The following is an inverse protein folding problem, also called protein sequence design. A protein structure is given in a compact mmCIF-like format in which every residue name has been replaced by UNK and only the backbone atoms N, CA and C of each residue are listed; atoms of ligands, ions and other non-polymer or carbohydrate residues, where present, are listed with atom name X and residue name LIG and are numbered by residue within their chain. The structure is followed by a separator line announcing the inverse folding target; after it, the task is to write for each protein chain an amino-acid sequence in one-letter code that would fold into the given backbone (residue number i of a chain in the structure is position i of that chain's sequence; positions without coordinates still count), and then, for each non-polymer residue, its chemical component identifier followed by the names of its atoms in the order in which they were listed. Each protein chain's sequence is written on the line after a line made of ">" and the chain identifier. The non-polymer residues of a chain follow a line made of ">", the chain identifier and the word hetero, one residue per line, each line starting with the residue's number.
data_IF_555477282690
#
_entry.id   IF_555477282690
#
_cell.length_a   1.000
_cell.length_b   1.000
_cell.length_c   1.000
_cell.angle_alpha   90.00
_cell.angle_beta   90.00
_cell.angle_gamma   90.00
#
_symmetry.space_group_name_H-M   'P 1'
#
loop_
_entity.id
_entity.type
_entity.pdbx_description
1 polymer ?
#
# COMPACT_ATOMS: atom_id res chain seq x y z
N UNK A 1 -39.81 22.60 58.57
CA UNK A 1 -38.20 22.69 58.39
C UNK A 1 -37.59 23.18 57.47
N UNK A 2 -37.13 24.56 57.53
CA UNK A 2 -36.51 24.86 55.94
C UNK A 2 -36.32 26.59 56.36
N UNK A 3 -35.50 27.03 55.32
CA UNK A 3 -34.50 28.62 55.27
C UNK A 3 -33.98 28.51 56.85
N UNK A 4 -33.29 30.01 56.84
CA UNK A 4 -32.93 30.68 55.37
C UNK A 4 -31.70 31.87 56.00
N UNK A 5 -30.40 31.74 55.55
CA UNK A 5 -29.91 33.27 55.51
C UNK A 5 -28.89 33.62 56.73
N UNK A 6 -27.83 33.93 56.89
CA UNK A 6 -27.83 35.21 55.86
C UNK A 6 -25.57 35.17 57.05
N UNK A 7 -24.85 35.29 56.34
CA UNK A 7 -23.43 36.39 55.95
C UNK A 7 -22.32 36.80 56.25
N UNK A 8 -21.33 37.52 55.67
CA UNK A 8 -20.17 38.61 55.84
C UNK A 8 -19.22 37.72 55.55
N UNK A 9 -18.40 37.58 54.82
CA UNK A 9 -17.71 38.40 54.46
C UNK A 9 -15.76 38.65 55.01
N UNK A 10 -14.69 38.01 54.29
CA UNK A 10 -13.67 38.88 53.66
C UNK A 10 -12.95 38.46 53.15
N UNK A 11 -12.05 39.30 52.17
CA UNK A 11 -11.34 39.11 51.12
C UNK A 11 -9.98 39.42 51.96
N UNK A 12 -8.47 38.59 52.06
CA UNK A 12 -7.18 39.62 51.86
C UNK A 12 -6.22 38.29 52.12
N UNK A 13 -5.87 38.40 50.74
CA UNK A 13 -4.36 38.56 51.32
C UNK A 13 -3.25 37.89 49.78
N UNK A 14 -2.80 38.84 49.27
CA UNK A 14 -1.67 38.72 48.30
C UNK A 14 -0.96 39.71 48.42
N UNK A 15 0.11 39.38 48.31
CA UNK A 15 1.89 40.72 48.44
C UNK A 15 2.18 41.07 49.40
N UNK A 16 3.65 40.31 49.58
CA UNK A 16 4.71 41.11 49.53
C UNK A 16 5.80 40.50 49.62
N UNK A 17 6.73 40.72 48.20
CA UNK A 17 7.82 41.06 47.83
C UNK A 17 8.13 41.56 46.86
N UNK A 18 8.46 42.76 46.61
CA UNK A 18 9.05 43.56 45.26
C UNK A 18 10.25 44.02 45.37
N UNK A 19 11.62 43.49 44.83
CA UNK A 19 11.95 44.12 44.03
C UNK A 19 13.56 43.66 42.96
N UNK A 20 13.64 44.10 42.15
CA UNK A 20 14.39 43.91 41.42
C UNK A 20 14.57 43.57 39.39
N UNK A 21 14.82 44.16 38.52
CA UNK A 21 14.66 43.38 37.06
C UNK A 21 15.38 43.05 36.91
N UNK A 22 15.79 42.56 35.37
CA UNK A 22 14.77 43.04 34.02
C UNK A 22 14.55 42.46 33.33
N UNK A 23 13.37 42.88 32.23
CA UNK A 23 12.93 42.62 30.75
C UNK A 23 13.37 41.57 30.08
N UNK A 24 12.96 40.61 28.98
CA UNK A 24 13.21 40.61 27.50
C UNK A 24 11.92 39.67 27.14
N UNK A 25 11.62 40.16 26.13
CA UNK A 25 10.68 39.30 25.04
C UNK A 25 9.21 38.56 25.40
N UNK A 26 8.44 39.59 24.77
CA UNK A 26 7.09 39.49 24.58
C UNK A 26 6.86 38.52 23.11
N UNK A 27 6.20 37.49 23.63
CA UNK A 27 6.04 36.18 21.92
C UNK A 27 4.89 36.74 21.73
N UNK A 28 4.19 36.19 20.69
CA UNK A 28 3.15 36.78 20.02
C UNK A 28 1.89 36.43 20.44
N UNK A 29 0.93 37.06 21.14
CA UNK A 29 -0.48 36.75 21.54
C UNK A 29 -1.27 35.75 20.25
N UNK A 30 -2.24 34.42 20.84
CA UNK A 30 -2.17 33.57 20.31
C UNK A 30 -4.04 34.23 20.09
N UNK A 31 -4.23 34.35 18.62
CA UNK A 31 -5.67 34.71 18.66
C UNK A 31 -6.97 33.86 19.33
N UNK A 32 -7.90 34.27 19.74
CA UNK A 32 -8.94 33.02 20.24
C UNK A 32 -9.49 31.94 19.73
N UNK A 33 -9.22 31.86 17.99
CA UNK A 33 -9.09 30.66 17.68
C UNK A 33 -8.29 29.71 16.84
N UNK A 34 -7.24 29.94 17.65
CA UNK A 34 -6.19 29.03 17.93
C UNK A 34 -5.77 28.61 19.57
N UNK A 35 -6.30 28.74 20.73
CA UNK A 35 -6.72 28.38 21.76
C UNK A 35 -8.02 27.64 21.24
N UNK A 36 -8.79 27.62 20.80
CA UNK A 36 -10.22 26.70 20.52
C UNK A 36 -9.70 25.49 19.72
N UNK A 37 -8.43 26.02 18.46
CA UNK A 37 -8.19 24.74 18.10
C UNK A 37 -7.36 23.75 18.88
N UNK A 38 -6.32 24.26 19.75
CA UNK A 38 -5.94 23.35 20.67
C UNK A 38 -6.68 22.72 21.77
N UNK A 39 -7.44 23.38 22.35
CA UNK A 39 -8.69 22.88 23.31
C UNK A 39 -9.44 21.46 22.38
N UNK A 40 -9.68 21.83 20.82
CA UNK A 40 -10.27 20.63 20.10
C UNK A 40 -9.43 19.34 19.87
N UNK A 41 -7.95 20.17 19.51
CA UNK A 41 -7.20 19.18 19.83
C UNK A 41 -6.59 17.92 20.74
N UNK A 42 -6.66 18.62 21.90
CA UNK A 42 -6.50 17.83 23.20
C UNK A 42 -8.20 16.91 23.54
N UNK A 43 -9.11 17.07 23.40
CA UNK A 43 -10.10 16.18 23.35
C UNK A 43 -10.22 14.99 22.57
N UNK A 44 -10.24 15.74 20.78
CA UNK A 44 -10.11 14.80 19.94
C UNK A 44 -8.85 13.39 20.50
N UNK A 45 -8.28 13.65 21.34
CA UNK A 45 -7.36 12.47 21.28
C UNK A 45 -7.46 11.62 23.13
N UNK A 46 -8.00 12.63 24.38
CA UNK A 46 -8.46 11.80 24.83
C UNK A 46 -9.67 11.19 24.89
N UNK A 47 -10.64 11.54 23.35
CA UNK A 47 -11.76 10.62 22.87
C UNK A 47 -11.15 9.45 22.11
N UNK A 48 -9.78 9.66 21.33
CA UNK A 48 -9.57 8.69 20.84
C UNK A 48 -8.61 7.48 21.45
N UNK A 49 -8.07 7.69 22.89
CA UNK A 49 -7.57 7.20 23.81
C UNK A 49 -9.01 6.29 24.61
N UNK A 50 -10.09 6.70 24.52
CA UNK A 50 -11.16 6.70 24.96
C UNK A 50 -11.86 5.15 24.40
N UNK A 51 -11.60 5.62 22.90
CA UNK A 51 -12.44 4.69 21.58
C UNK A 51 -11.47 3.67 21.24
N UNK A 52 -10.37 3.79 22.01
CA UNK A 52 -9.95 2.42 21.94
C UNK A 52 -10.08 1.65 22.56
N UNK A 53 -11.35 1.22 23.34
CA UNK A 53 -12.05 -0.06 23.94
C UNK A 53 -12.40 -0.92 22.96
N UNK A 54 -10.96 -1.54 22.51
CA UNK A 54 -11.69 -3.07 22.23
C UNK A 54 -11.03 -4.06 23.17
N UNK A 55 -11.83 -4.67 23.99
CA UNK A 55 -11.96 -5.92 24.88
C UNK A 55 -10.55 -6.63 24.77
N UNK A 56 -9.33 -6.04 25.60
CA UNK A 56 -9.37 -6.89 26.91
C UNK A 56 -7.69 -6.11 27.19
N UNK A 57 -7.94 -5.22 27.92
CA UNK A 57 -6.86 -4.54 28.70
C UNK A 57 -7.75 -3.31 29.96
N UNK A 58 -8.14 -3.88 31.16
CA UNK A 58 -8.62 -3.19 31.97
C UNK A 58 -7.20 -3.65 33.21
N UNK A 59 -6.48 -2.33 33.47
CA UNK A 59 -5.22 -2.20 34.03
C UNK A 59 -6.05 -2.30 35.17
N UNK A 60 -5.13 -2.96 36.46
CA UNK A 60 -5.71 -3.26 37.90
C UNK A 60 -6.09 -2.30 38.74
N UNK A 61 -5.84 -1.33 38.07
CA UNK A 61 -5.74 -0.20 39.31
C UNK A 61 -6.65 0.77 38.52
N UNK A 62 -8.37 0.75 39.01
CA UNK A 62 -9.26 1.59 38.46
C UNK A 62 -9.59 3.02 38.71
N UNK A 63 -8.58 3.17 39.62
CA UNK A 63 -8.51 4.82 40.17
C UNK A 63 -7.01 5.51 40.55
N UNK A 64 -6.06 4.92 39.93
CA UNK A 64 -4.42 5.16 39.77
C UNK A 64 -4.30 6.48 39.15
N UNK A 65 -3.87 8.00 39.19
CA UNK A 65 -3.48 9.00 38.66
C UNK A 65 -2.33 8.69 37.58
N UNK A 66 -2.07 8.67 36.65
CA UNK A 66 -0.45 8.04 36.55
C UNK A 66 -0.12 9.92 36.10
N UNK A 67 1.25 9.65 36.79
CA UNK A 67 1.94 11.24 36.94
C UNK A 67 2.90 10.91 35.83
N UNK A 68 3.47 9.59 35.74
CA UNK A 68 5.30 9.86 34.57
C UNK A 68 4.58 8.39 33.65
N UNK A 69 5.46 8.97 32.57
CA UNK A 69 5.30 7.12 31.46
C UNK A 69 6.43 7.42 30.82
N UNK A 70 7.37 5.80 31.52
CA UNK A 70 8.69 5.87 30.72
C UNK A 70 8.81 4.62 30.08
N UNK A 71 9.11 4.84 28.77
CA UNK A 71 9.19 3.75 27.62
C UNK A 71 10.70 3.28 27.62
N UNK A 72 11.19 1.75 27.60
CA UNK A 72 12.27 1.55 28.18
C UNK A 72 13.02 0.52 26.57
N UNK A 73 12.48 0.97 25.32
CA UNK A 73 12.98 0.18 24.29
C UNK A 73 12.34 -1.52 24.38
N UNK A 74 12.63 -2.30 23.61
CA UNK A 74 12.59 -3.71 23.44
C UNK A 74 13.18 -4.24 24.35
N UNK A 75 12.45 -5.56 25.01
CA UNK A 75 13.06 -6.52 25.73
C UNK A 75 12.54 -7.72 25.57
N UNK A 76 13.41 -8.43 25.48
CA UNK A 76 12.56 -9.94 24.80
C UNK A 76 11.36 -9.65 23.47
N UNK A 77 12.06 -8.72 22.43
CA UNK A 77 11.12 -8.20 21.29
C UNK A 77 9.72 -7.55 21.36
N UNK A 78 9.59 -7.39 22.66
CA UNK A 78 8.77 -6.63 23.15
C UNK A 78 8.53 -5.13 24.14
N UNK A 79 8.11 -4.55 23.55
CA UNK A 79 8.33 -3.01 23.84
C UNK A 79 7.86 -3.20 25.75
N UNK A 80 9.06 -2.27 26.48
CA UNK A 80 8.56 -2.31 28.05
C UNK A 80 8.18 -0.79 28.25
N UNK A 81 6.66 -0.41 28.43
CA UNK A 81 6.37 0.55 29.42
C UNK A 81 6.39 0.99 30.83
N UNK A 82 6.71 1.38 31.52
CA UNK A 82 6.94 1.82 33.00
C UNK A 82 5.78 2.87 33.10
N UNK A 83 4.70 2.60 34.00
CA UNK A 83 3.76 3.81 34.14
C UNK A 83 3.77 3.97 35.55
N UNK A 84 4.75 5.13 36.03
CA UNK A 84 4.32 5.54 37.33
C UNK A 84 3.16 6.35 37.81
N UNK A 85 2.37 5.75 39.10
CA UNK A 85 1.12 5.94 39.08
C UNK A 85 0.99 6.64 41.13
N UNK A 86 0.37 7.67 41.31
CA UNK A 86 0.62 8.10 42.76
C UNK A 86 0.41 6.46 43.96
N UNK A 87 0.09 5.27 43.54
CA UNK A 87 0.23 4.18 43.84
C UNK A 87 1.24 3.37 44.11
N UNK A 88 2.35 3.72 43.05
CA UNK A 88 3.67 3.12 42.24
C UNK A 88 3.66 3.04 41.27
N UNK A 89 4.49 1.76 40.54
CA UNK A 89 5.38 1.45 39.50
C UNK A 89 4.24 0.45 38.40
N UNK A 90 3.95 0.47 37.74
CA UNK A 90 2.65 -0.58 36.88
C UNK A 90 3.92 -0.82 35.50
N UNK A 91 4.49 -1.98 35.46
CA UNK A 91 4.76 -2.23 34.05
C UNK A 91 4.16 -3.11 33.64
N UNK A 92 4.53 -2.71 31.55
CA UNK A 92 3.38 -3.35 30.90
C UNK A 92 4.11 -3.85 29.84
N UNK A 93 4.54 -5.03 29.29
CA UNK A 93 4.92 -5.50 27.98
C UNK A 93 3.88 -5.30 26.79
N UNK A 94 4.03 -4.65 25.62
CA UNK A 94 3.29 -4.54 24.56
C UNK A 94 3.83 -5.51 23.62
N UNK A 95 2.87 -6.19 22.94
CA UNK A 95 2.61 -7.15 21.64
C UNK A 95 3.49 -6.61 20.33
N UNK A 96 4.34 -7.24 19.70
CA UNK A 96 5.04 -6.23 18.60
C UNK A 96 3.60 -5.70 17.95
N UNK A 97 2.35 -6.17 17.43
CA UNK A 97 1.12 -5.19 16.88
C UNK A 97 1.19 -3.80 17.39
N UNK A 98 1.37 -3.63 18.65
CA UNK A 98 0.97 -2.21 18.80
C UNK A 98 1.49 -1.57 18.50
N UNK A 99 3.08 -1.69 18.09
CA UNK A 99 4.02 -1.05 17.94
C UNK A 99 4.32 -0.38 16.81
N UNK A 100 4.52 -1.59 15.84
CA UNK A 100 4.68 -1.42 14.34
C UNK A 100 3.31 -0.24 13.72
N UNK A 101 2.08 0.56 14.46
CA UNK A 101 1.59 1.70 14.25
C UNK A 101 2.37 3.00 14.47
N UNK A 102 3.86 3.13 14.99
CA UNK A 102 4.33 4.03 14.40
C UNK A 102 5.61 4.12 13.80
N UNK A 103 5.14 5.38 12.74
CA UNK A 103 5.91 5.27 11.57
C UNK A 103 7.33 5.52 10.95
N UNK A 104 7.75 4.86 11.71
CA UNK A 104 9.34 4.89 10.78
C UNK A 104 10.44 3.63 11.63
N UNK A 105 11.17 3.06 11.33
CA UNK A 105 11.82 1.61 11.54
C UNK A 105 13.53 2.54 11.14
N UNK A 106 13.71 3.68 10.64
CA UNK A 106 15.02 4.63 10.47
C UNK A 106 15.59 5.38 11.77
N UNK A 107 14.51 5.19 12.76
CA UNK A 107 14.90 6.05 14.20
C UNK A 107 15.48 5.11 15.16
N UNK A 108 15.78 3.69 15.02
CA UNK A 108 15.92 2.34 15.80
C UNK A 108 17.45 2.10 15.78
N UNK A 109 18.48 2.59 14.51
CA UNK A 109 19.49 2.32 14.56
C UNK A 109 20.85 3.67 15.17
N UNK A 110 19.98 4.37 15.72
CA UNK A 110 20.79 5.53 16.15
C UNK A 110 20.62 5.48 17.78
N UNK A 111 19.65 4.42 18.66
CA UNK A 111 19.88 4.60 19.77
C UNK A 111 19.50 5.85 20.63
N UNK A 112 19.13 6.70 20.24
CA UNK A 112 18.52 7.82 20.89
C UNK A 112 16.93 8.30 20.27
N UNK A 113 16.19 7.60 21.84
CA UNK A 113 14.57 7.76 21.43
C UNK A 113 14.54 8.93 22.16
N UNK A 114 14.77 10.27 21.37
CA UNK A 114 14.06 11.84 21.83
C UNK A 114 13.25 11.98 20.43
N UNK A 115 12.05 10.99 20.38
CA UNK A 115 11.07 11.33 19.83
C UNK A 115 9.92 12.25 20.60
N UNK A 116 9.92 13.23 20.62
CA UNK A 116 9.22 14.80 20.94
C UNK A 116 8.62 15.56 19.91
N UNK A 117 7.24 15.35 19.67
CA UNK A 117 6.61 16.40 18.64
C UNK A 117 6.98 17.29 17.79
N UNK A 118 7.63 16.59 16.31
CA UNK A 118 7.74 17.44 15.60
C UNK A 118 6.76 17.92 14.55
N UNK A 119 5.38 18.39 14.98
CA UNK A 119 4.76 19.06 14.65
C UNK A 119 4.24 20.69 14.56
N UNK A 120 5.17 21.56 14.93
CA UNK A 120 5.12 22.58 15.56
C UNK A 120 6.41 23.23 14.37
N UNK A 121 7.04 22.68 13.40
CA UNK A 121 8.24 23.90 12.78
C UNK A 121 7.63 23.95 11.23
N UNK A 122 5.99 23.27 10.68
CA UNK A 122 5.94 23.65 9.39
C UNK A 122 5.27 24.93 9.37
N UNK A 123 5.03 25.82 10.19
CA UNK A 123 4.42 26.83 10.24
C UNK A 123 5.57 28.06 10.02
N UNK A 124 6.40 28.43 9.38
CA UNK A 124 7.69 29.34 9.18
C UNK A 124 8.27 29.18 8.25
N UNK A 125 7.75 28.93 7.09
CA UNK A 125 8.30 28.96 5.41
C UNK A 125 7.51 30.44 4.82
N UNK A 126 8.32 31.04 4.38
CA UNK A 126 7.58 32.71 3.97
C UNK A 126 6.93 32.01 2.64
N UNK A 127 6.27 32.63 1.70
CA UNK A 127 5.65 32.30 0.26
C UNK A 127 6.63 32.58 -0.57
N UNK A 128 6.90 31.80 -1.90
CA UNK A 128 7.71 32.30 -2.86
C UNK A 128 7.45 33.00 -3.49
N UNK A 129 8.63 33.77 -4.39
CA UNK A 129 7.93 34.96 -5.20
C UNK A 129 6.81 34.86 -6.30
N UNK A 130 5.80 35.91 -5.84
CA UNK A 130 4.92 36.24 -6.89
C UNK A 130 5.77 36.40 -7.88
N UNK A 131 4.19 35.76 -9.30
CA UNK A 131 4.69 36.11 -10.48
C UNK A 131 4.22 37.64 -10.25
N UNK A 132 4.99 38.81 -11.66
CA UNK A 132 4.62 40.10 -12.26
C UNK A 132 3.27 40.11 -12.13
N UNK A 133 2.57 39.18 -12.93
CA UNK A 133 0.90 38.94 -13.46
C UNK A 133 0.08 38.80 -11.76
N UNK A 134 0.68 38.32 -11.43
CA UNK A 134 -0.40 37.21 -9.87
C UNK A 134 -0.07 39.07 -9.37
N UNK A 135 0.94 39.64 -9.22
CA UNK A 135 1.13 41.38 -8.38
C UNK A 135 -0.11 41.87 -8.78
N UNK A 136 0.01 42.75 -10.03
CA UNK A 136 -0.49 43.25 -11.12
C UNK A 136 -1.97 42.73 -10.43
N UNK A 137 -2.48 41.57 -10.88
CA UNK A 137 -4.03 41.43 -10.76
C UNK A 137 -4.16 41.86 -9.16
N UNK A 138 -3.23 41.11 -8.12
CA UNK A 138 -3.54 41.76 -6.65
C UNK A 138 -3.84 43.24 -6.61
N UNK A 139 -2.99 44.30 -7.31
CA UNK A 139 -2.85 45.51 -6.90
C UNK A 139 -4.14 46.29 -7.94
N UNK A 140 -4.78 45.77 -8.80
CA UNK A 140 -5.58 46.20 -9.83
C UNK A 140 -6.83 45.62 -8.81
N UNK A 141 -7.19 44.54 -8.74
CA UNK A 141 -8.53 44.32 -8.02
C UNK A 141 -8.65 44.88 -6.90
N UNK A 142 -7.89 45.60 -5.90
CA UNK A 142 -8.29 46.30 -4.84
C UNK A 142 -7.94 48.01 -5.00
N UNK A 143 -7.57 48.49 -6.34
CA UNK A 143 -7.58 49.34 -6.70
C UNK A 143 -9.13 49.77 -7.15
N UNK A 144 -9.04 51.43 -5.85
CA UNK A 144 -10.54 51.55 -5.95
C UNK A 144 -11.66 51.07 -5.06
N UNK A 145 -11.37 49.88 -4.43
CA UNK A 145 -12.02 48.88 -3.84
C UNK A 145 -11.64 49.26 -2.38
N UNK A 146 -12.44 49.49 -1.87
CA UNK A 146 -12.48 49.24 0.59
C UNK A 146 -12.28 47.86 0.66
N UNK A 147 -11.21 47.62 1.36
CA UNK A 147 -11.31 46.10 2.35
C UNK A 147 -12.22 45.39 2.66
N UNK A 148 -12.59 44.71 1.78
CA UNK A 148 -14.69 44.22 2.15
C UNK A 148 -15.17 44.00 1.21
N UNK A 149 -15.56 45.04 0.24
CA UNK A 149 -15.57 45.02 -0.62
C UNK A 149 -15.99 44.38 -1.78
N UNK A 150 -16.44 42.85 -1.70
CA UNK A 150 -16.61 41.56 -2.65
C UNK A 150 -17.41 41.59 -3.92
N UNK A 151 -18.06 42.62 -3.95
CA UNK A 151 -18.86 43.07 -5.01
C UNK A 151 -17.72 44.23 -5.87
N UNK A 152 -17.52 45.02 -5.55
CA UNK A 152 -16.33 46.17 -5.74
C UNK A 152 -15.37 45.14 -6.88
N UNK A 153 -14.39 44.43 -5.92
CA UNK A 153 -13.38 43.17 -6.43
C UNK A 153 -13.60 42.46 -7.33
N UNK A 154 -15.10 42.27 -7.45
CA UNK A 154 -15.59 40.98 -8.91
C UNK A 154 -15.87 41.60 -9.97
N UNK A 155 -16.23 43.05 -10.36
CA UNK A 155 -16.41 44.09 -10.97
C UNK A 155 -14.86 44.62 -11.40
N UNK A 156 -14.08 44.57 -10.95
CA UNK A 156 -12.82 44.88 -11.28
C UNK A 156 -11.70 43.96 -11.79
N UNK A 157 -12.03 42.55 -11.37
CA UNK A 157 -11.61 41.57 -12.29
C UNK A 157 -11.65 41.49 -13.67
N UNK A 158 -12.61 41.75 -14.14
CA UNK A 158 -12.41 41.69 -16.37
C UNK A 158 -11.44 42.91 -16.41
N UNK A 159 -11.44 43.66 -15.49
CA UNK A 159 -11.06 45.00 -16.33
C UNK A 159 -9.45 44.82 -15.91
N UNK A 160 -8.99 44.11 -15.10
CA UNK A 160 -7.76 44.20 -14.31
C UNK A 160 -7.40 42.95 -15.15
N UNK A 161 -8.03 41.65 -15.69
CA UNK A 161 -7.58 40.89 -16.58
C UNK A 161 -6.97 41.51 -17.86
N UNK A 162 -7.42 42.58 -18.30
CA UNK A 162 -7.07 43.40 -19.63
C UNK A 162 -6.36 44.29 -19.20
N UNK A 163 -5.87 44.98 -18.43
CA UNK A 163 -5.05 46.17 -17.82
C UNK A 163 -3.42 45.26 -17.49
N UNK A 164 -3.09 44.04 -17.03
CA UNK A 164 -2.17 42.99 -16.74
C UNK A 164 -1.85 42.02 -17.48
N UNK A 165 -2.64 42.34 -18.56
CA UNK A 165 -2.07 41.27 -19.97
C UNK A 165 -2.13 39.80 -19.27
N UNK A 166 -3.20 39.53 -18.50
CA UNK A 166 -4.21 38.37 -18.08
C UNK A 166 -4.84 37.47 -18.59
N UNK A 167 -5.50 38.11 -19.84
CA UNK A 167 -6.12 37.61 -20.74
C UNK A 167 -4.74 36.56 -21.41
N UNK A 168 -4.28 35.54 -21.33
CA UNK A 168 -3.09 34.76 -21.95
C UNK A 168 -4.08 34.61 -23.54
N UNK A 169 -2.86 34.56 -24.52
CA UNK A 169 -3.01 34.70 -26.10
C UNK A 169 -4.18 33.25 -26.34
N UNK A 170 -5.19 33.68 -26.65
CA UNK A 170 -5.58 32.45 -26.94
C UNK A 170 -5.24 31.38 -27.95
N UNK A 171 -4.59 30.48 -27.63
CA UNK A 171 -3.42 29.72 -28.98
C UNK A 171 -4.46 30.16 -30.28
N UNK A 172 -2.98 30.12 -30.77
CA UNK A 172 -3.60 30.69 -32.31
C UNK A 172 -4.64 29.02 -32.96
N UNK A 173 -5.40 28.92 -33.45
CA UNK A 173 -6.16 27.61 -34.14
C UNK A 173 -4.75 26.63 -34.65
N UNK A 174 -3.96 27.17 -35.27
CA UNK A 174 -2.90 25.62 -35.53
C UNK A 174 -1.80 25.46 -35.02
N UNK A 175 -2.28 26.19 -33.42
CA UNK A 175 -1.50 25.74 -32.50
C UNK A 175 -2.04 24.77 -31.60
N UNK A 176 -3.66 24.68 -31.74
CA UNK A 176 -4.23 23.39 -30.89
C UNK A 176 -4.45 22.71 -31.09
N UNK A 177 -4.76 21.12 -30.56
CA UNK A 177 -4.31 19.56 -30.88
C UNK A 177 -5.70 19.56 -31.37
N UNK A 178 -6.01 18.61 -32.13
CA UNK A 178 -6.84 17.90 -32.96
C UNK A 178 -8.58 18.26 -32.13
N UNK A 179 -8.56 17.88 -31.10
CA UNK A 179 -9.27 17.52 -30.32
C UNK A 179 -9.45 18.68 -29.82
N UNK A 180 -8.58 19.63 -29.35
CA UNK A 180 -8.71 20.96 -28.73
C UNK A 180 -9.90 21.80 -29.66
N UNK A 181 -9.02 21.97 -30.82
CA UNK A 181 -9.39 22.19 -31.49
C UNK A 181 -11.30 21.86 -32.22
N UNK A 182 -11.44 20.86 -32.29
CA UNK A 182 -12.95 19.68 -31.99
C UNK A 182 -13.66 20.53 -31.04
N UNK A 183 -13.14 20.07 -29.86
CA UNK A 183 -13.96 20.52 -28.69
C UNK A 183 -14.43 22.13 -28.69
N UNK A 184 -13.35 23.07 -28.98
CA UNK A 184 -13.64 24.66 -29.35
C UNK A 184 -14.63 25.34 -30.60
N UNK A 185 -14.66 24.43 -31.80
CA UNK A 185 -15.40 24.31 -32.56
C UNK A 185 -17.11 23.79 -32.56
N UNK A 186 -16.99 22.80 -31.53
CA UNK A 186 -18.16 22.44 -30.96
C UNK A 186 -18.89 23.29 -30.17
N UNK A 187 -18.00 23.58 -28.94
CA UNK A 187 -18.72 24.74 -27.87
C UNK A 187 -18.87 25.78 -28.63
N UNK A 188 -18.38 26.61 -29.48
CA UNK A 188 -18.33 27.71 -30.65
C UNK A 188 -20.18 27.42 -31.32
N UNK A 189 -20.24 26.32 -31.85
CA UNK A 189 -21.34 26.21 -32.66
C UNK A 189 -22.55 25.75 -31.14
N UNK A 190 -22.44 25.07 -30.49
CA UNK A 190 -23.88 24.71 -29.43
C UNK A 190 -24.04 25.83 -28.64
N UNK A 191 -23.19 26.95 -28.06
CA UNK A 191 -22.90 28.05 -26.65
C UNK A 191 -21.56 28.39 -26.98
N UNK A 192 -22.24 29.57 -28.09
CA UNK A 192 -21.41 30.35 -28.29
C UNK A 192 -20.63 31.80 -27.09
N UNK A 193 -19.52 31.48 -26.71
CA UNK A 193 -19.32 32.27 -25.13
C UNK A 193 -18.85 31.70 -24.07
N UNK A 194 -19.15 30.48 -23.92
CA UNK A 194 -18.85 29.31 -23.37
C UNK A 194 -17.23 29.03 -23.52
N UNK A 195 -16.60 28.86 -22.15
CA UNK A 195 -15.42 28.58 -21.61
C UNK A 195 -15.81 26.87 -20.97
N UNK A 196 -14.83 26.00 -21.86
CA UNK A 196 -14.96 24.80 -20.83
C UNK A 196 -13.55 24.87 -20.41
N UNK A 197 -13.32 24.13 -19.23
CA UNK A 197 -12.10 24.30 -18.25
C UNK A 197 -11.46 22.33 -18.14
N UNK A 198 -10.56 22.24 -18.03
CA UNK A 198 -10.01 20.95 -17.37
C UNK A 198 -10.11 20.80 -16.08
N UNK A 199 -10.28 19.67 -15.81
CA UNK A 199 -10.51 19.54 -14.65
C UNK A 199 -10.54 17.40 -13.99
N UNK A 200 -9.78 17.35 -12.57
CA UNK A 200 -9.55 16.54 -12.23
C UNK A 200 -10.23 15.23 -12.90
N UNK A 201 -11.46 15.21 -12.79
CA UNK A 201 -12.87 14.34 -13.30
C UNK A 201 -12.62 14.24 -14.91
N UNK A 202 -12.06 14.76 -16.19
CA UNK A 202 -11.94 15.75 -16.91
C UNK A 202 -12.39 16.80 -16.98
N UNK A 203 -12.73 17.15 -18.55
CA UNK A 203 -12.86 18.00 -19.06
C UNK A 203 -14.81 18.78 -17.96
N UNK A 204 -14.00 19.41 -17.13
CA UNK A 204 -15.77 20.31 -15.63
C UNK A 204 -16.04 20.90 -16.38
N UNK A 205 -17.06 20.78 -17.01
CA UNK A 205 -17.97 22.22 -17.70
C UNK A 205 -19.14 22.15 -17.75
N UNK A 206 -20.25 22.64 -18.17
CA UNK A 206 -21.61 22.69 -18.50
C UNK A 206 -21.60 21.17 -19.38
N UNK A 207 -23.34 21.21 -19.27
CA UNK A 207 -23.55 19.69 -20.24
C UNK A 207 -22.72 19.58 -21.90
N UNK A 208 -22.82 21.29 -22.30
CA UNK A 208 -22.15 21.26 -23.43
C UNK A 208 -21.13 20.65 -23.91
N UNK A 209 -20.09 21.03 -22.62
CA UNK A 209 -18.78 20.79 -22.68
C UNK A 209 -18.35 19.25 -22.55
N UNK A 210 -19.25 18.58 -21.58
CA UNK A 210 -19.13 17.58 -21.64
C UNK A 210 -19.83 16.25 -22.66
N UNK A 211 -20.80 17.42 -23.40
CA UNK A 211 -20.79 16.50 -24.65
C UNK A 211 -19.69 16.68 -25.84
N UNK A 212 -19.33 17.82 -26.09
CA UNK A 212 -18.03 18.04 -26.95
C UNK A 212 -17.11 17.34 -26.90
N UNK A 213 -16.88 17.41 -25.24
CA UNK A 213 -15.66 16.43 -25.33
C UNK A 213 -15.80 14.81 -25.49
N UNK A 214 -16.59 14.57 -25.29
CA UNK A 214 -17.43 13.05 -25.89
C UNK A 214 -17.57 12.96 -27.11
N UNK A 215 -17.55 13.95 -27.93
CA UNK A 215 -17.97 13.85 -29.48
C UNK A 215 -16.31 13.82 -29.96
N UNK A 216 -15.61 14.37 -29.18
CA UNK A 216 -14.50 14.31 -30.03
C UNK A 216 -13.38 13.50 -28.90
N UNK A 217 -13.66 13.10 -28.37
CA UNK A 217 -12.60 12.22 -27.76
C UNK A 217 -11.82 10.79 -28.66
N UNK A 218 -12.55 10.47 -29.92
CA UNK A 218 -11.40 9.55 -30.74
C UNK A 218 -10.91 10.32 -31.25
N UNK A 219 -10.10 11.89 -31.22
CA UNK A 219 -9.34 12.75 -31.76
C UNK A 219 -8.12 12.65 -30.87
N UNK A 220 -8.49 12.17 -29.10
CA UNK A 220 -7.25 12.07 -28.45
C UNK A 220 -6.07 10.84 -28.55
N UNK A 221 -4.97 11.91 -29.22
CA UNK A 221 -3.72 11.33 -29.64
C UNK A 221 -3.18 11.39 -28.66
N UNK A 222 -3.32 11.13 -26.89
CA UNK A 222 -2.86 11.34 -25.87
C UNK A 222 -1.47 10.71 -25.55
N UNK A 223 -0.57 11.24 -25.29
CA UNK A 223 0.83 10.20 -24.81
C UNK A 223 0.80 9.18 -24.28
N UNK A 224 -0.32 8.78 -23.40
CA UNK A 224 -0.92 7.88 -23.43
C UNK A 224 -1.37 6.60 -24.73
N UNK A 225 0.04 5.02 -24.33
CA UNK A 225 -0.13 4.32 -24.87
C UNK A 225 -1.35 3.39 -24.46
N UNK A 226 -2.06 3.32 -25.96
CA UNK A 226 -2.96 2.15 -26.13
C UNK A 226 -2.40 0.74 -25.83
N UNK A 227 -3.08 -0.19 -25.52
CA UNK A 227 -2.73 -1.34 -25.16
C UNK A 227 -1.74 -1.96 -26.77
N UNK A 228 -1.94 -1.55 -27.74
CA UNK A 228 -1.85 -1.87 -29.09
C UNK A 228 -0.10 -1.40 -29.52
N UNK A 229 -0.22 -0.22 -29.16
CA UNK A 229 1.41 0.50 -28.90
C UNK A 229 1.72 0.22 -27.99
N UNK A 230 1.25 -0.41 -26.62
CA UNK A 230 2.31 -0.50 -25.76
C UNK A 230 2.68 -2.01 -25.89
N UNK A 231 2.08 -3.06 -26.31
CA UNK A 231 2.78 -4.00 -26.82
C UNK A 231 3.62 -4.34 -28.18
N UNK A 232 3.14 -3.13 -28.99
CA UNK A 232 4.58 -3.14 -30.23
C UNK A 232 5.87 -2.32 -29.44
N UNK A 233 5.71 -1.74 -28.26
CA UNK A 233 6.75 -1.10 -27.82
C UNK A 233 7.16 -2.39 -26.94
N UNK A 234 6.84 -2.86 -26.02
CA UNK A 234 7.33 -4.07 -25.48
C UNK A 234 8.18 -5.21 -26.59
N UNK A 235 7.50 -5.66 -27.21
CA UNK A 235 8.19 -6.41 -28.64
C UNK A 235 9.52 -5.56 -29.16
N UNK A 236 9.21 -4.45 -29.11
CA UNK A 236 10.54 -4.34 -29.59
C UNK A 236 11.99 -3.63 -28.58
N UNK A 237 11.37 -4.35 -27.38
CA UNK A 237 12.74 -4.15 -26.49
C UNK A 237 13.65 -5.92 -25.89
N UNK A 238 12.71 -6.77 -26.58
CA UNK A 238 12.43 -8.34 -26.63
C UNK A 238 14.53 -8.59 -27.83
N UNK A 239 15.10 -7.55 -27.33
CA UNK A 239 16.45 -7.89 -28.16
C UNK A 239 17.58 -8.92 -27.54
N UNK A 240 17.26 -9.34 -26.29
CA UNK A 240 17.99 -10.42 -25.50
C UNK A 240 16.95 -11.33 -24.33
N UNK A 241 18.25 -11.99 -24.30
CA UNK A 241 17.34 -13.44 -23.46
C UNK A 241 16.45 -12.91 -22.07
N UNK A 242 17.18 -11.88 -21.47
CA UNK A 242 16.54 -11.22 -20.09
C UNK A 242 16.21 -9.63 -19.92
N UNK A 243 16.22 -9.11 -21.78
CA UNK A 243 15.48 -8.10 -21.92
C UNK A 243 14.27 -7.61 -22.15
N UNK A 244 13.58 -6.97 -21.08
CA UNK A 244 12.34 -6.27 -21.12
C UNK A 244 11.97 -5.04 -21.17
N UNK A 245 10.91 -4.75 -21.56
CA UNK A 245 10.24 -3.38 -21.65
C UNK A 245 9.39 -2.95 -20.76
N UNK A 246 9.95 -2.21 -19.63
CA UNK A 246 9.01 -1.37 -18.29
C UNK A 246 8.64 -0.43 -18.85
N UNK A 247 7.23 -0.39 -18.47
CA UNK A 247 6.49 0.89 -18.78
C UNK A 247 7.02 1.85 -17.99
N UNK A 248 6.70 3.52 -18.85
CA UNK A 248 7.00 4.66 -18.18
C UNK A 248 5.74 5.19 -17.94
N UNK A 249 5.54 5.40 -16.44
CA UNK A 249 4.60 6.06 -16.20
C UNK A 249 4.82 7.72 -16.35
N UNK A 250 3.23 9.07 -16.94
CA UNK A 250 4.19 9.79 -17.25
C UNK A 250 2.48 10.79 -17.04
N UNK A 251 2.63 11.90 -17.17
CA UNK A 251 1.09 12.20 -17.25
C UNK A 251 0.37 12.61 -18.58
N UNK A 252 -1.05 12.47 -18.16
CA UNK A 252 -1.56 11.93 -19.44
C UNK A 252 -1.91 13.53 -20.15
N UNK A 253 -1.82 14.71 -19.07
CA UNK A 253 -2.52 15.69 -19.81
C UNK A 253 -3.85 16.30 -18.93
N UNK A 254 -4.65 15.04 -18.42
CA UNK A 254 -5.68 15.23 -17.78
C UNK A 254 -6.04 14.83 -16.59
N UNK A 255 -4.70 15.04 -15.32
CA UNK A 255 -4.57 15.13 -14.37
C UNK A 255 -4.36 13.52 -13.72
N UNK A 256 -4.17 12.50 -14.18
CA UNK A 256 -3.69 11.45 -14.05
C UNK A 256 -2.54 11.30 -14.95
N UNK A 257 -1.91 9.85 -14.42
CA UNK A 257 -0.54 9.45 -14.63
C UNK A 257 -1.19 8.06 -15.60
N UNK A 258 -0.44 8.04 -16.66
CA UNK A 258 -0.71 6.71 -17.85
C UNK A 258 0.75 6.38 -18.01
N UNK A 259 0.39 5.21 -18.79
CA UNK A 259 2.19 4.32 -19.74
C UNK A 259 2.25 5.41 -20.52
N UNK A 260 2.93 6.20 -20.76
CA UNK A 260 3.52 7.25 -22.48
C UNK A 260 4.66 6.59 -22.69
N UNK A 261 5.24 5.77 -22.44
CA UNK A 261 6.40 4.69 -22.75
C UNK A 261 7.25 3.73 -22.42
N UNK A 262 7.85 3.16 -23.04
CA UNK A 262 8.82 1.73 -22.47
C UNK A 262 10.23 1.91 -22.44
N UNK A 263 10.88 1.57 -21.18
CA UNK A 263 12.09 1.61 -21.28
C UNK A 263 12.95 0.34 -21.40
N UNK A 264 13.50 -0.07 -22.28
CA UNK A 264 13.87 -1.28 -22.01
C UNK A 264 15.31 -1.58 -21.34
N UNK A 265 15.13 -2.26 -20.44
CA UNK A 265 16.08 -2.77 -19.59
C UNK A 265 16.67 -4.16 -19.25
N UNK A 266 18.00 -5.04 -19.34
CA UNK A 266 18.70 -6.14 -19.66
C UNK A 266 18.65 -6.62 -18.14
N UNK A 267 17.71 -7.50 -17.49
CA UNK A 267 18.16 -8.15 -16.64
C UNK A 267 19.20 -9.42 -16.65
N UNK A 268 19.69 -9.47 -17.23
CA UNK A 268 21.02 -10.30 -17.81
C UNK A 268 21.80 -11.04 -16.49
N UNK A 269 22.10 -9.58 -15.53
CA UNK A 269 23.15 -9.77 -14.47
C UNK A 269 22.50 -10.04 -12.93
N UNK A 270 21.39 -10.38 -13.42
CA UNK A 270 20.10 -10.77 -11.81
C UNK A 270 20.31 -12.77 -12.30
N UNK A 271 20.22 -12.91 -13.77
CA UNK A 271 20.42 -14.32 -13.87
C UNK A 271 21.56 -15.05 -14.14
N UNK A 272 22.88 -14.31 -13.51
CA UNK A 272 23.91 -14.57 -13.54
C UNK A 272 24.84 -14.96 -15.07
N UNK A 273 24.54 -14.58 -15.48
CA UNK A 273 24.79 -14.25 -16.98
C UNK A 273 24.91 -12.32 -17.65
N UNK A 274 26.03 -12.69 -18.47
CA UNK A 274 27.00 -11.53 -18.93
C UNK A 274 26.00 -10.44 -19.82
N UNK A 275 25.91 -9.22 -19.49
CA UNK A 275 24.78 -8.90 -20.36
C UNK A 275 25.15 -8.36 -21.91
N UNK A 276 24.38 -9.34 -23.04
CA UNK A 276 24.55 -9.13 -24.30
C UNK A 276 25.07 -10.71 -24.92
N UNK A 277 24.83 -11.47 -24.14
CA UNK A 277 25.62 -12.90 -24.62
C UNK A 277 24.47 -14.25 -24.40
N UNK A 278 23.28 -14.24 -25.36
CA UNK A 278 22.54 -15.63 -25.44
C UNK A 278 22.44 -15.86 -26.75
N UNK A 279 22.48 -17.18 -26.85
CA UNK A 279 22.17 -17.59 -28.77
C UNK A 279 20.53 -17.45 -29.10
N UNK A 280 20.17 -17.43 -30.29
CA UNK A 280 19.09 -17.29 -31.48
C UNK A 280 17.83 -18.39 -30.91
N UNK A 281 17.75 -18.84 -29.42
CA UNK A 281 16.69 -20.31 -29.82
C UNK A 281 16.45 -20.41 -28.24
N UNK A 282 15.10 -19.74 -27.96
CA UNK A 282 14.04 -20.83 -27.76
C UNK A 282 12.94 -20.11 -26.68
N UNK A 283 11.91 -20.95 -26.40
CA UNK A 283 10.03 -21.16 -26.48
C UNK A 283 9.57 -20.02 -25.24
N UNK A 284 8.55 -19.39 -25.76
CA UNK A 284 7.76 -18.74 -25.09
C UNK A 284 6.53 -19.56 -24.04
N UNK A 285 6.76 -18.86 -22.80
CA UNK A 285 6.50 -19.09 -21.34
C UNK A 285 6.28 -18.86 -20.24
N UNK A 286 7.01 -17.74 -19.93
CA UNK A 286 7.00 -17.46 -18.40
C UNK A 286 7.20 -15.88 -18.28
N UNK A 287 5.88 -15.40 -17.12
CA UNK A 287 5.49 -14.10 -16.95
C UNK A 287 7.15 -14.12 -15.48
N UNK A 288 6.77 -12.50 -14.92
CA UNK A 288 7.53 -12.18 -14.21
C UNK A 288 7.79 -13.36 -12.74
N UNK A 289 8.31 -13.93 -12.62
CA UNK A 289 8.18 -15.12 -11.24
C UNK A 289 8.66 -14.35 -10.24
N UNK A 290 7.09 -14.33 -9.51
CA UNK A 290 6.89 -14.40 -7.64
C UNK A 290 8.21 -14.67 -7.26
N UNK A 291 9.56 -14.23 -6.82
CA UNK A 291 10.35 -15.34 -6.27
C UNK A 291 10.00 -15.41 -4.41
N UNK A 292 9.42 -16.83 -4.31
CA UNK A 292 9.32 -17.67 -3.19
C UNK A 292 10.63 -18.06 -2.47
N UNK A 293 10.79 -17.78 -1.39
CA UNK A 293 11.50 -18.04 -0.47
C UNK A 293 10.88 -19.47 0.28
N UNK A 294 11.35 -21.14 0.56
CA UNK A 294 11.08 -22.29 1.14
C UNK A 294 11.72 -22.78 1.45
N UNK A 295 11.58 -23.18 2.96
CA UNK A 295 12.10 -23.61 3.96
C UNK A 295 11.75 -25.06 4.19
N UNK A 296 12.32 -25.73 4.25
CA UNK A 296 11.98 -27.01 4.54
C UNK A 296 12.65 -27.99 5.91
N UNK A 297 11.89 -28.14 7.53
CA UNK A 297 11.34 -28.81 8.00
C UNK A 297 11.50 -30.49 8.55
N UNK A 298 12.77 -31.25 8.30
CA UNK A 298 12.28 -32.55 8.16
C UNK A 298 13.08 -33.33 9.54
N UNK A 299 11.38 -34.51 9.74
CA UNK A 299 12.01 -35.16 11.27
C UNK A 299 11.68 -36.49 10.91
N UNK A 300 12.51 -37.07 10.47
CA UNK A 300 12.79 -38.71 9.71
C UNK A 300 11.57 -39.44 8.76
N UNK A 301 10.14 -39.51 9.59
CA UNK A 301 9.18 -39.62 8.35
C UNK A 301 8.05 -38.49 8.64
N UNK A 302 8.40 -37.22 9.31
CA UNK A 302 7.43 -36.58 8.96
C UNK A 302 8.06 -34.70 9.00
N UNK A 303 7.35 -33.38 8.61
CA UNK A 303 8.11 -32.16 8.45
C UNK A 303 7.15 -31.44 8.58
N UNK A 304 7.74 -30.48 8.06
CA UNK A 304 6.69 -28.44 7.70
C UNK A 304 7.40 -28.12 7.03
N UNK A 305 6.93 -28.04 5.59
CA UNK A 305 7.29 -26.70 4.55
C UNK A 305 6.62 -25.38 4.68
N UNK A 306 7.43 -24.93 5.24
CA UNK A 306 6.95 -23.19 5.51
C UNK A 306 8.04 -22.46 4.29
N UNK A 307 6.69 -21.52 3.01
CA UNK A 307 6.81 -20.73 2.69
C UNK A 307 6.63 -19.29 2.70
N UNK A 308 7.81 -18.38 2.41
CA UNK A 308 7.06 -17.16 2.79
C UNK A 308 6.87 -16.23 1.44
N UNK A 309 5.64 -15.81 1.84
CA UNK A 309 5.27 -14.95 0.88
C UNK A 309 5.19 -13.47 1.11
N UNK A 310 5.14 -12.56 0.14
CA UNK A 310 5.00 -11.29 0.52
C UNK A 310 3.61 -10.70 1.59
N UNK A 311 2.84 -11.37 0.86
CA UNK A 311 1.63 -10.73 1.11
C UNK A 311 0.64 -11.34 1.73
N UNK A 312 1.21 -13.05 2.39
CA UNK A 312 0.07 -13.41 3.31
C UNK A 312 0.96 -14.19 4.45
N UNK A 313 2.25 -13.89 5.04
CA UNK A 313 3.18 -14.24 5.54
C UNK A 313 3.79 -15.64 5.42
N UNK A 314 4.33 -16.94 6.41
CA UNK A 314 4.76 -18.33 6.23
C UNK A 314 3.24 -18.68 5.89
N UNK A 315 3.59 -19.91 5.07
CA UNK A 315 2.34 -20.84 5.12
C UNK A 315 2.83 -22.24 5.55
N UNK A 316 2.52 -22.85 6.27
CA UNK A 316 2.95 -24.32 6.91
C UNK A 316 2.13 -25.31 6.04
N UNK A 317 2.34 -26.43 5.54
CA UNK A 317 2.48 -27.12 4.49
C UNK A 317 2.84 -28.62 5.39
N UNK A 318 1.96 -29.38 6.16
CA UNK A 318 2.19 -30.59 6.47
C UNK A 318 2.91 -32.20 5.65
N UNK A 319 4.23 -32.32 5.85
CA UNK A 319 4.93 -33.19 4.53
C UNK A 319 5.09 -34.96 6.06
N UNK A 320 4.35 -35.93 5.36
CA UNK A 320 4.62 -37.08 5.49
C UNK A 320 5.63 -38.24 5.07
N UNK A 321 6.12 -39.00 5.37
CA UNK A 321 6.41 -40.08 4.38
C UNK A 321 4.95 -41.30 4.79
N UNK A 322 5.83 -42.01 3.67
CA UNK A 322 4.53 -43.45 3.72
C UNK A 322 5.39 -44.28 4.30
N UNK A 323 4.42 -45.51 4.78
CA UNK A 323 5.44 -46.15 6.11
C UNK A 323 6.89 -46.61 5.42
N UNK A 324 7.76 -47.41 6.22
CA UNK A 324 9.25 -47.48 5.55
C UNK A 324 9.92 -46.50 4.90
N UNK A 325 9.40 -45.01 4.43
CA UNK A 325 10.32 -44.25 3.87
C UNK A 325 10.68 -43.28 4.97
N UNK A 326 11.78 -42.62 4.93
CA UNK A 326 12.11 -41.44 5.74
C UNK A 326 12.90 -40.70 4.58
N UNK A 327 12.80 -39.10 4.95
CA UNK A 327 13.06 -38.03 4.55
C UNK A 327 14.39 -37.16 4.65
N UNK A 328 15.12 -36.76 3.97
CA UNK A 328 16.39 -35.89 4.49
C UNK A 328 16.56 -34.53 3.62
N UNK A 329 16.95 -33.44 3.84
CA UNK A 329 17.16 -32.35 2.83
C UNK A 329 18.77 -32.33 2.63
N UNK A 330 19.61 -32.48 1.72
CA UNK A 330 20.73 -32.01 1.87
C UNK A 330 20.90 -31.75 0.50
N UNK A 331 21.51 -29.66 0.59
CA UNK A 331 21.64 -29.36 -0.84
C UNK A 331 20.98 -28.60 -1.40
N UNK A 332 19.50 -28.38 -1.43
CA UNK A 332 18.59 -28.22 -2.08
C UNK A 332 17.58 -29.54 -2.91
N UNK A 333 18.86 -30.78 -2.31
CA UNK A 333 18.13 -31.69 -2.77
C UNK A 333 17.41 -32.80 -1.74
N UNK A 334 16.21 -33.39 -1.87
CA UNK A 334 15.08 -34.53 -1.48
C UNK A 334 15.95 -35.73 -1.53
N UNK A 335 16.33 -36.27 -0.55
CA UNK A 335 16.96 -37.58 -0.25
C UNK A 335 15.64 -38.52 0.60
N UNK A 336 15.03 -39.43 -0.74
CA UNK A 336 14.09 -40.24 -0.06
C UNK A 336 14.80 -41.73 0.27
N UNK A 337 14.76 -42.44 1.54
CA UNK A 337 15.32 -43.45 1.49
C UNK A 337 14.35 -44.65 1.94
N UNK A 338 14.17 -45.26 1.30
CA UNK A 338 12.96 -46.83 1.26
C UNK A 338 13.63 -47.54 2.24
N UNK A 339 13.09 -48.38 2.59
CA UNK A 339 13.57 -49.92 3.88
C UNK A 339 12.11 -50.68 3.36
N UNK A 340 12.93 -51.45 1.91
CA UNK A 340 12.18 -52.63 1.81
C UNK A 340 11.92 -54.05 2.94
N UNK A 341 10.65 -54.88 3.18
CA UNK A 341 10.65 -56.01 3.34
C UNK A 341 11.80 -56.96 3.79
N UNK A 342 13.28 -56.92 2.98
CA UNK A 342 14.33 -57.59 3.55
C UNK A 342 15.37 -56.81 3.68
N UNK A 343 14.99 -55.87 4.66
CA UNK A 343 16.07 -54.58 5.25
C UNK A 343 16.74 -54.21 4.12
N UNK A 344 17.10 -54.45 3.02
CA UNK A 344 17.68 -53.43 2.32
C UNK A 344 17.12 -51.88 1.70
N UNK A 345 18.02 -50.94 1.99
CA UNK A 345 17.54 -50.03 1.91
C UNK A 345 18.10 -49.17 0.30
N UNK A 346 17.16 -48.90 -0.11
CA UNK A 346 17.31 -48.07 -1.16
C UNK A 346 17.30 -46.23 -1.77
N UNK A 347 18.14 -45.23 -1.51
CA UNK A 347 18.58 -44.05 -1.23
C UNK A 347 18.08 -43.82 -2.67
N UNK A 348 16.96 -42.33 -3.29
CA UNK A 348 16.52 -42.21 -4.54
C UNK A 348 16.78 -40.29 -4.17
N UNK A 349 17.35 -39.84 -4.75
CA UNK A 349 17.98 -38.09 -5.03
C UNK A 349 17.08 -37.66 -5.80
N UNK A 350 16.63 -36.80 -5.48
CA UNK A 350 15.99 -35.39 -6.05
C UNK A 350 15.88 -34.32 -6.21
N UNK A 351 16.11 -33.36 -6.49
CA UNK A 351 15.43 -31.89 -6.92
C UNK A 351 14.57 -31.45 -5.66
N UNK A 352 14.56 -30.73 -4.67
CA UNK A 352 13.38 -30.39 -4.24
C UNK A 352 12.19 -29.35 -4.51
N UNK A 353 11.58 -29.95 -5.34
CA UNK A 353 10.23 -29.23 -6.26
C UNK A 353 8.90 -29.11 -5.18
N UNK A 354 8.90 -29.70 -3.68
CA UNK A 354 7.99 -29.50 -2.99
C UNK A 354 7.49 -28.12 -3.11
N UNK A 355 7.52 -26.88 -2.78
CA UNK A 355 7.24 -25.61 -3.47
C UNK A 355 6.63 -25.69 -4.48
N UNK A 356 6.58 -26.52 -5.64
CA UNK A 356 6.06 -26.23 -6.77
C UNK A 356 4.44 -26.92 -7.45
N UNK A 357 4.15 -28.24 -6.10
CA UNK A 357 2.97 -28.64 -5.75
C UNK A 357 2.23 -27.79 -5.18
N UNK A 358 2.80 -26.61 -4.66
CA UNK A 358 2.04 -25.64 -3.53
C UNK A 358 1.20 -24.62 -4.62
N UNK A 359 1.56 -24.90 -6.53
CA UNK A 359 1.61 -23.76 -6.74
C UNK A 359 0.87 -24.39 -8.19
N UNK A 360 -0.36 -23.79 -9.00
CA UNK A 360 -1.16 -24.11 -10.27
C UNK A 360 -0.01 -23.65 -10.99
N UNK A 361 0.14 -24.34 -12.73
CA UNK A 361 1.11 -23.85 -13.71
C UNK A 361 0.95 -22.17 -13.91
N UNK A 362 -0.74 -21.92 -13.72
CA UNK A 362 -0.62 -20.22 -13.58
C UNK A 362 -0.25 -19.57 -12.66
N UNK A 363 0.55 -20.37 -11.59
CA UNK A 363 1.32 -19.40 -10.54
C UNK A 363 0.25 -19.15 -9.21
N UNK A 364 -1.43 -19.84 -9.18
CA UNK A 364 -1.68 -19.74 -8.01
C UNK A 364 -1.52 -20.50 -7.45
N UNK A 365 -1.76 -20.14 -5.95
CA UNK A 365 -1.70 -20.85 -4.86
C UNK A 365 -2.87 -21.80 -4.28
N UNK A 366 -2.32 -22.72 -4.43
CA UNK A 366 -3.14 -24.33 -4.14
C UNK A 366 -3.74 -24.31 -2.27
N UNK A 367 -4.55 -24.38 -2.24
CA UNK A 367 -5.07 -24.78 -0.97
C UNK A 367 -4.77 -26.16 -0.75
N UNK A 368 -3.07 -27.05 -0.17
CA UNK A 368 -2.83 -28.23 0.06
C UNK A 368 -2.45 -28.20 1.46
N UNK A 369 -3.04 -29.02 2.34
CA UNK A 369 -2.90 -28.86 4.00
C UNK A 369 -1.94 -29.94 4.54
N UNK A 370 -1.75 -31.00 3.19
CA UNK A 370 -0.64 -31.94 3.53
C UNK A 370 -0.09 -32.86 2.26
N UNK A 371 0.87 -32.54 1.99
CA UNK A 371 1.89 -33.68 1.23
C UNK A 371 2.63 -35.19 1.37
N UNK A 372 2.07 -36.06 0.79
CA UNK A 372 2.76 -37.12 1.50
C UNK A 372 3.50 -37.70 0.63
N UNK A 373 4.76 -38.39 0.89
CA UNK A 373 5.46 -38.63 0.07
C UNK A 373 5.69 -40.32 0.27
N UNK A 374 5.65 -41.18 -1.61
CA UNK A 374 6.12 -42.06 -1.71
C UNK A 374 6.72 -42.84 -2.37
N UNK A 375 6.97 -43.95 -2.73
CA UNK A 375 7.79 -44.51 -3.92
C UNK A 375 6.74 -45.34 -4.68
N UNK A 376 6.39 -45.65 -5.94
CA UNK A 376 5.45 -46.06 -6.63
C UNK A 376 6.15 -46.76 -8.02
N UNK A 377 6.16 -48.08 -8.00
CA UNK A 377 7.50 -48.47 -9.14
C UNK A 377 8.74 -48.36 -9.48
N UNK A 378 8.85 -47.73 -8.04
CA UNK A 378 10.93 -47.00 -8.33
C UNK A 378 10.71 -46.22 -8.49
N UNK A 379 9.85 -45.01 -8.58
CA UNK A 379 9.68 -43.58 -8.90
C UNK A 379 9.08 -43.13 -7.81
N UNK A 380 9.70 -42.13 -7.31
CA UNK A 380 9.32 -40.83 -6.02
C UNK A 380 7.74 -40.17 -6.29
N UNK A 381 7.15 -40.44 -5.38
CA UNK A 381 5.60 -39.83 -6.13
C UNK A 381 5.25 -38.77 -5.00
N UNK A 382 4.65 -38.05 -4.94
CA UNK A 382 4.03 -36.74 -4.24
C UNK A 382 2.02 -37.18 -4.44
N UNK A 383 1.64 -37.47 -3.05
CA UNK A 383 0.20 -37.89 -2.73
C UNK A 383 -0.42 -36.33 -1.96
N UNK A 384 -1.44 -35.42 -2.65
CA UNK A 384 -1.41 -34.25 -1.50
C UNK A 384 -3.32 -34.37 -1.58
N UNK A 385 -3.72 -33.84 -1.03
CA UNK A 385 -5.36 -33.23 -1.15
C UNK A 385 -5.42 -31.75 -1.43
N UNK A 386 -6.21 -31.44 -2.77
CA UNK A 386 -6.35 -30.10 -2.88
C UNK A 386 -7.60 -29.56 -2.71
N UNK A 387 -8.20 -28.26 -1.79
CA UNK A 387 -9.57 -28.07 -1.52
C UNK A 387 -9.88 -27.03 -2.82
N UNK A 388 -10.18 -27.49 -3.77
CA UNK A 388 -10.94 -26.81 -4.87
C UNK A 388 -12.33 -26.23 -4.72
N UNK A 389 -12.59 -24.58 -4.92
CA UNK A 389 -13.70 -24.19 -5.07
C UNK A 389 -14.31 -24.41 -6.16
N UNK A 390 -15.53 -25.14 -6.21
CA UNK A 390 -16.69 -25.74 -7.35
C UNK A 390 -18.16 -25.08 -6.95
N UNK A 391 -19.13 -24.87 -7.73
CA UNK A 391 -20.66 -24.46 -7.84
C UNK A 391 -21.40 -26.22 -8.06
N UNK A 392 -21.79 -27.01 -7.09
CA UNK A 392 -22.43 -28.03 -7.31
C UNK A 392 -24.04 -27.69 -8.39
N UNK A 393 -24.31 -27.88 -9.28
CA UNK A 393 -25.49 -27.29 -10.31
C UNK A 393 -25.52 -25.95 -10.54
N UNK A 394 -23.98 -25.53 -10.66
CA UNK A 394 -24.01 -24.06 -11.20
C UNK A 394 -24.36 -23.54 -9.97
N UNK A 395 -25.07 -23.75 -8.56
CA UNK A 395 -25.75 -22.68 -8.15
C UNK A 395 -25.24 -22.76 -6.62
N UNK A 396 -24.32 -24.40 -5.85
CA UNK A 396 -24.03 -24.06 -4.74
C UNK A 396 -23.01 -24.24 -4.50
N UNK A 397 -22.44 -22.81 -4.36
CA UNK A 397 -20.76 -22.55 -3.84
C UNK A 397 -20.56 -24.06 -2.38
N UNK A 398 -19.55 -24.96 -2.91
CA UNK A 398 -18.73 -26.22 -2.11
C UNK A 398 -17.31 -26.12 -2.44
N UNK A 399 -16.87 -26.86 -1.22
CA UNK A 399 -15.42 -26.73 -1.36
C UNK A 399 -15.11 -28.45 -1.93
N UNK A 400 -14.57 -28.83 -2.93
CA UNK A 400 -14.05 -30.10 -3.60
C UNK A 400 -12.89 -30.43 -2.96
N UNK A 401 -12.56 -31.43 -2.34
CA UNK A 401 -11.19 -32.45 -1.96
C UNK A 401 -11.15 -33.32 -3.48
N UNK A 402 -10.13 -32.99 -3.51
CA UNK A 402 -9.13 -33.52 -5.13
C UNK A 402 -7.89 -34.03 -4.52
N UNK A 403 -8.12 -35.43 -4.49
CA UNK A 403 -6.02 -36.12 -4.22
C UNK A 403 -5.73 -36.28 -5.43
N UNK A 404 -4.61 -35.98 -5.53
CA UNK A 404 -3.14 -36.02 -6.26
C UNK A 404 -2.77 -36.78 -6.21
N UNK A 405 -1.80 -37.36 -7.08
CA UNK A 405 -0.54 -37.62 -7.21
C UNK A 405 0.35 -37.41 -8.47
N UNK A 406 1.46 -36.94 -7.87
CA UNK A 406 2.22 -36.84 -8.67
C UNK A 406 3.40 -37.31 -8.97
N UNK A 407 3.98 -37.34 -10.08
CA UNK A 407 5.76 -37.89 -10.10
C UNK A 407 6.75 -36.64 -9.31
N UNK A 408 7.39 -37.16 -8.57
CA UNK A 408 8.25 -35.94 -7.59
C UNK A 408 9.72 -35.50 -8.43
N UNK A 409 9.65 -35.66 -9.55
CA UNK A 409 10.72 -35.32 -10.38
C UNK A 409 10.20 -34.32 -11.44
N UNK A 410 9.14 -34.52 -11.72
CA UNK A 410 8.47 -33.84 -13.14
C UNK A 410 7.33 -33.00 -12.81
N UNK A 411 6.59 -33.17 -11.90
CA UNK A 411 5.45 -33.44 -11.17
C UNK A 411 4.70 -33.33 -12.67
N UNK A 412 4.95 -34.30 -13.04
CA UNK A 412 3.62 -34.53 -14.09
C UNK A 412 2.46 -35.94 -13.11
N UNK A 413 1.30 -34.89 -13.39
CA UNK A 413 0.04 -35.96 -12.86
C UNK A 413 0.01 -37.60 -13.13
N UNK A 414 0.39 -38.24 -12.23
CA UNK A 414 0.06 -39.91 -12.43
C UNK A 414 -1.47 -40.21 -12.26
N UNK A 415 -2.18 -39.88 -11.38
CA UNK A 415 -3.76 -40.12 -10.48
C UNK A 415 -4.62 -38.46 -10.01
N UNK A 416 -5.21 -38.42 -10.80
CA UNK A 416 -6.34 -37.66 -9.92
C UNK A 416 -7.83 -38.11 -9.43
N UNK A 417 -7.58 -38.54 -8.22
CA UNK A 417 -9.65 -38.96 -7.85
C UNK A 417 -10.27 -37.84 -7.43
N UNK A 418 -11.04 -37.67 -8.01
CA UNK A 418 -12.52 -36.76 -7.72
C UNK A 418 -13.42 -37.63 -6.79
N UNK A 419 -14.09 -36.22 -5.75
CA UNK A 419 -15.07 -36.92 -5.17
C UNK A 419 -16.16 -37.67 -6.34
N UNK A 420 -16.93 -38.98 -5.65
CA UNK A 420 -18.21 -39.15 -6.72
C UNK A 420 -19.20 -38.62 -7.50
N UNK A 421 -19.44 -37.24 -6.70
CA UNK A 421 -20.21 -36.12 -7.22
C UNK A 421 -19.58 -35.41 -8.26
N UNK A 422 -18.45 -35.09 -7.82
CA UNK A 422 -17.81 -34.16 -8.90
C UNK A 422 -18.04 -33.65 -10.46
N UNK A 423 -18.55 -34.82 -10.98
CA UNK A 423 -19.22 -35.14 -12.06
C UNK A 423 -20.42 -33.67 -11.97
N UNK A 424 -20.87 -33.37 -11.02
CA UNK A 424 -22.07 -32.37 -10.76
C UNK A 424 -21.63 -31.38 -10.26
N UNK A 425 -20.43 -30.81 -10.05
CA UNK A 425 -19.77 -29.54 -9.79
C UNK A 425 -19.25 -28.84 -11.06
N UNK A 426 -19.21 -27.66 -11.07
CA UNK A 426 -18.56 -27.00 -11.94
C UNK A 426 -17.58 -26.29 -11.68
N UNK A 427 -16.05 -25.93 -12.19
CA UNK A 427 -15.04 -25.51 -11.12
C UNK A 427 -15.55 -23.59 -11.42
N UNK A 428 -15.01 -22.77 -10.64
CA UNK A 428 -15.31 -21.57 -10.11
C UNK A 428 -14.30 -20.58 -11.08
#
# INVERSE_FOLDING_TARGET
>A
MGKAFLFISLLALASIFYSQLPSGQGGPAFSGQDLDRMIAAQQNNIQMVKSCQAASFAPPVSDAKVSKIDILGLVDGKCKIILHTDNGEAQYLLSESIYKSFSSINDVEKGECSGACESSKSAMQAPETEDEGELCMRECIVKDCDLGEFACQKLNGEKCEKECDMLGDAPELESMSKEQRCISECVSREAPGTRCGGGPEGETGNEICQKCASECVHLYEGPCLGEEKLEEKKKACFTCEHCYGAPVMGPSGEGYDCIVDVKCSDASGEWGDNPGTGPDSYEAGHEPGASYEASLELWEDKGTLLIETENSGQIGVDIAAKEGISLRQEGGKLLITTTGEDAQTEQIEIDNNLKDVMFSPEGKQLNIEKITVGVENDKPVYEFEEKEKAKLFGLIPIDKNVKKKVDAENLELLEKKEPWWGFLALEE
#
